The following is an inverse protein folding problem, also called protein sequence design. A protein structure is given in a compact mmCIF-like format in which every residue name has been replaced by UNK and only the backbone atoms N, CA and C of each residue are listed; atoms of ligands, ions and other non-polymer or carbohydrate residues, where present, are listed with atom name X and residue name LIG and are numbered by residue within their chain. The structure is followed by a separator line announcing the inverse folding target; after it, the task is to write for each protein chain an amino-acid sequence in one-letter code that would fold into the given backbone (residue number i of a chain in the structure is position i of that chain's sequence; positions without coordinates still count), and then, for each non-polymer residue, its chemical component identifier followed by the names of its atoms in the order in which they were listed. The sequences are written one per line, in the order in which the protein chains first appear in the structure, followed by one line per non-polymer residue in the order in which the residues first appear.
data_IF_667082352494
#
_entry.id   IF_667082352494
#
_cell.length_a   1.000
_cell.length_b   1.000
_cell.length_c   1.000
_cell.angle_alpha   90.00
_cell.angle_beta   90.00
_cell.angle_gamma   90.00
#
_symmetry.space_group_name_H-M   'P 1'
#
loop_
_entity.id
_entity.type
_entity.pdbx_description
1 polymer ?
#
# COMPACT_ATOMS: atom_id res chain seq x y z
N UNK A 1 -2.40 -4.49 -21.58
CA UNK A 1 -2.72 -3.80 -21.19
C UNK A 1 -2.08 -3.31 -20.37
N UNK A 2 -2.70 -2.65 -19.88
CA UNK A 2 -3.21 -2.30 -19.05
C UNK A 2 -2.36 -2.18 -18.34
N UNK A 3 -2.01 -1.58 -17.99
CA UNK A 3 -1.56 -0.83 -17.82
C UNK A 3 -1.92 0.12 -16.68
N UNK A 4 -2.40 -0.02 -15.95
CA UNK A 4 -2.81 0.85 -15.40
C UNK A 4 -1.81 1.24 -14.67
N UNK A 5 -1.14 2.07 -14.41
CA UNK A 5 -0.07 2.89 -13.95
C UNK A 5 -0.88 2.98 -12.64
N UNK A 6 -0.98 2.93 -11.98
CA UNK A 6 -1.41 3.21 -10.70
C UNK A 6 -0.37 3.50 -10.03
N UNK A 7 -0.05 4.65 -9.53
CA UNK A 7 1.13 5.09 -8.42
C UNK A 7 0.93 4.82 -6.78
N UNK A 8 2.26 4.58 -6.21
CA UNK A 8 1.78 4.56 -5.03
C UNK A 8 1.26 5.61 -4.00
N UNK A 9 0.42 5.76 -3.28
CA UNK A 9 -0.66 6.21 -2.49
C UNK A 9 0.10 7.40 -2.03
N UNK A 10 1.42 7.01 -1.39
CA UNK A 10 2.07 7.80 -0.52
C UNK A 10 2.95 9.56 -1.32
N UNK A 11 1.87 10.23 -0.88
CA UNK A 11 2.11 11.89 -1.20
C UNK A 11 3.61 11.30 -1.72
N UNK A 12 4.70 12.12 -2.86
CA UNK A 12 5.54 12.67 -3.17
C UNK A 12 6.63 11.04 -3.32
N UNK A 13 6.20 10.08 -3.10
CA UNK A 13 6.79 8.65 -3.55
C UNK A 13 7.16 8.92 -5.28
N UNK A 14 6.18 8.46 -5.82
CA UNK A 14 6.17 8.49 -7.47
C UNK A 14 6.66 7.19 -8.03
N UNK A 15 7.14 6.39 -6.72
CA UNK A 15 6.87 4.90 -7.84
C UNK A 15 5.69 4.28 -7.89
N UNK A 16 6.03 2.87 -8.96
CA UNK A 16 4.63 2.30 -9.24
C UNK A 16 4.16 1.57 -8.02
N UNK A 17 2.62 1.39 -7.99
CA UNK A 17 2.07 0.35 -7.34
C UNK A 17 2.25 -0.67 -6.97
N UNK A 18 2.45 -1.59 -6.15
CA UNK A 18 3.01 -3.04 -6.01
C UNK A 18 2.06 -3.89 -5.64
N UNK A 19 1.37 -3.41 -4.89
CA UNK A 19 0.11 -4.45 -4.37
C UNK A 19 -1.11 -3.22 -3.83
N UNK A 20 -2.07 -3.62 -3.70
CA UNK A 20 -3.24 -3.17 -3.01
C UNK A 20 -3.46 -3.33 -1.45
N UNK A 21 -3.65 -2.91 -0.66
CA UNK A 21 -3.67 -2.92 0.70
C UNK A 21 -4.92 -2.29 1.48
N UNK A 22 -5.21 -2.80 2.39
CA UNK A 22 -6.98 -2.91 2.70
C UNK A 22 -6.82 -2.24 3.85
N UNK A 23 -7.01 -0.99 4.28
CA UNK A 23 -6.85 -0.52 5.58
C UNK A 23 -8.02 -0.14 6.49
N UNK A 24 -8.92 -0.19 5.53
CA UNK A 24 -10.05 -0.02 6.36
C UNK A 24 -10.92 -0.88 5.47
N UNK A 25 -12.33 -1.28 6.26
CA UNK A 25 -13.94 -1.98 5.66
C UNK A 25 -13.85 -2.04 3.62
N UNK A 26 -13.67 -0.72 3.97
CA UNK A 26 -14.04 0.80 2.43
C UNK A 26 -13.19 0.71 1.72
N UNK A 27 -11.90 0.93 2.43
CA UNK A 27 -10.97 1.55 2.01
C UNK A 27 -9.58 0.71 1.66
N UNK A 28 -9.03 0.72 0.44
CA UNK A 28 -7.84 0.05 -0.03
C UNK A 28 -7.72 1.21 -0.55
N UNK A 29 -5.41 1.03 -0.64
CA UNK A 29 -4.24 1.90 -1.03
C UNK A 29 -3.70 1.43 -1.67
N UNK A 30 -3.40 1.47 -2.93
CA UNK A 30 -2.24 0.99 -3.61
C UNK A 30 -0.56 1.55 -3.11
N UNK A 31 0.12 0.63 -2.53
CA UNK A 31 1.82 1.02 -2.78
C UNK A 31 2.31 0.46 -2.88
N UNK A 32 3.49 1.04 -3.33
CA UNK A 32 4.51 0.25 -3.58
C UNK A 32 5.44 -0.58 -2.72
N UNK A 33 5.92 -1.24 -3.12
CA UNK A 33 6.72 -3.32 -2.29
C UNK A 33 7.32 -2.22 -1.04
N UNK A 34 8.12 -1.05 -1.33
CA UNK A 34 8.34 -0.49 0.06
C UNK A 34 7.07 -0.32 0.91
N UNK A 35 6.60 1.14 0.77
CA UNK A 35 5.52 1.27 1.47
C UNK A 35 4.48 0.37 2.18
N UNK A 36 4.24 -0.76 1.05
CA UNK A 36 3.02 -1.67 1.43
C UNK A 36 4.15 -2.78 2.35
N UNK A 37 5.38 -3.28 2.15
CA UNK A 37 5.90 -3.70 3.83
C UNK A 37 5.94 -3.14 4.88
N UNK A 38 5.99 -1.72 4.90
CA UNK A 38 5.94 -1.13 5.90
C UNK A 38 4.70 -0.94 6.60
N UNK A 39 3.44 -0.93 5.80
CA UNK A 39 2.27 -0.79 6.33
C UNK A 39 1.87 -2.01 6.64
N UNK A 40 2.11 -2.87 6.27
CA UNK A 40 2.00 -4.38 6.61
C UNK A 40 2.51 -4.65 7.87
N UNK A 41 3.87 -4.38 8.27
CA UNK A 41 4.50 -4.63 9.28
C UNK A 41 3.79 -3.53 10.64
N UNK A 42 3.35 -2.42 10.17
CA UNK A 42 3.10 -1.68 11.17
C UNK A 42 1.28 -2.28 11.68
N UNK A 43 0.67 -2.63 10.57
CA UNK A 43 -0.71 -3.51 10.67
C UNK A 43 -0.37 -4.61 11.77
N UNK A 44 0.87 -5.40 11.62
CA UNK A 44 1.23 -6.55 11.99
C UNK A 44 1.27 -6.43 13.70
N UNK A 45 2.27 -5.29 13.58
CA UNK A 45 2.61 -4.70 15.13
C UNK A 45 0.77 -4.67 16.10
N UNK A 46 0.31 -3.89 15.73
CA UNK A 46 -0.86 -3.44 16.21
C UNK A 46 -1.77 -4.88 16.64
N UNK A 47 -1.60 -5.30 15.44
CA UNK A 47 -2.38 -6.69 15.93
C UNK A 47 -1.81 -7.33 17.03
N UNK A 48 -0.82 -7.71 16.94
CA UNK A 48 0.32 -8.13 18.44
C UNK A 48 0.31 -7.88 19.38
N UNK A 49 -0.50 -6.61 19.69
CA UNK A 49 -0.71 -5.94 21.13
C UNK A 49 -1.71 -6.43 21.49
#
# INVERSE_FOLDING_TARGET
MTSTKTKCAMIGCGRPAYRTLAIAPATVVELCADHYAEEQADMESKKAA
#
